data_IF_591592953338
#
_entry.id   IF_591592953338
#
_cell.length_a   1.000
_cell.length_b   1.000
_cell.length_c   1.000
_cell.angle_alpha   90.00
_cell.angle_beta   90.00
_cell.angle_gamma   90.00
#
_symmetry.space_group_name_H-M   'P 1'
#
loop_
_entity.id
_entity.type
_entity.pdbx_description
1 polymer ?
#
# COMPACT_ATOMS: atom_id res chain seq x y z
N UNK A 1 23.58 -13.16 -1.57
CA UNK A 1 23.18 -11.90 -2.81
C UNK A 1 22.02 -11.89 -3.49
N UNK A 2 22.08 -13.39 -4.18
CA UNK A 2 20.48 -13.58 -5.65
C UNK A 2 18.82 -12.97 -4.34
N UNK A 3 18.93 -13.21 -3.04
CA UNK A 3 17.95 -13.12 -2.72
C UNK A 3 17.59 -11.65 -2.09
N UNK A 4 18.41 -10.97 -2.51
CA UNK A 4 18.46 -9.67 -2.09
C UNK A 4 18.22 -8.85 -2.82
N UNK A 5 18.68 -8.74 -4.17
CA UNK A 5 18.46 -8.29 -5.42
C UNK A 5 16.69 -8.40 -6.13
N UNK A 6 16.49 -9.66 -5.58
CA UNK A 6 14.93 -10.62 -5.73
C UNK A 6 13.80 -8.88 -4.61
N UNK A 7 14.51 -8.30 -3.32
CA UNK A 7 13.58 -7.85 -2.32
C UNK A 7 13.01 -6.40 -2.93
N UNK A 8 13.99 -5.54 -3.48
CA UNK A 8 13.64 -4.58 -4.22
C UNK A 8 13.16 -4.20 -5.22
N UNK A 9 12.93 -5.44 -6.06
CA UNK A 9 12.21 -5.08 -7.23
C UNK A 9 10.73 -6.14 -6.89
N UNK A 10 10.30 -6.82 -5.67
CA UNK A 10 9.51 -7.89 -5.38
C UNK A 10 8.51 -6.78 -5.22
N UNK A 11 8.28 -6.05 -4.42
CA UNK A 11 7.13 -4.63 -4.02
C UNK A 11 7.05 -4.23 -4.86
N UNK A 12 7.97 -3.53 -5.23
CA UNK A 12 7.74 -2.56 -6.79
C UNK A 12 7.01 -3.28 -7.90
N UNK A 13 7.40 -4.75 -8.19
CA UNK A 13 6.86 -5.64 -9.39
C UNK A 13 5.62 -6.03 -8.79
N UNK A 14 4.87 -6.57 -7.61
CA UNK A 14 3.67 -6.21 -7.16
C UNK A 14 2.92 -5.28 -7.26
N UNK A 15 3.05 -4.26 -6.60
CA UNK A 15 2.66 -2.87 -6.96
C UNK A 15 1.80 -2.74 -8.60
N UNK A 16 2.61 -3.16 -9.37
CA UNK A 16 3.05 -2.87 -11.16
C UNK A 16 1.95 -3.64 -11.19
N UNK A 17 1.66 -5.15 -11.10
CA UNK A 17 1.24 -6.00 -11.09
C UNK A 17 -0.25 -6.00 -11.02
N UNK A 18 -0.77 -5.07 -9.54
CA UNK A 18 -1.44 -4.85 -9.11
C UNK A 18 -2.06 -3.85 -9.85
N UNK A 19 -1.21 -2.56 -10.10
CA UNK A 19 -2.06 -1.81 -11.28
C UNK A 19 -2.59 -2.13 -12.58
N UNK A 20 -1.57 -3.12 -13.18
CA UNK A 20 -1.77 -3.38 -14.90
C UNK A 20 -3.19 -4.14 -14.49
N UNK A 21 -2.95 -4.91 -13.53
CA UNK A 21 -4.70 -6.32 -13.01
C UNK A 21 -5.87 -4.62 -13.23
N UNK A 22 -5.76 -4.01 -11.88
CA UNK A 22 -6.77 -2.75 -11.95
C UNK A 22 -7.38 -2.50 -13.54
N UNK A 23 -6.02 -1.88 -14.03
CA UNK A 23 -6.17 -1.52 -15.45
C UNK A 23 -6.66 -2.24 -16.28
N UNK A 24 -6.37 -3.15 -17.15
CA UNK A 24 -6.64 -4.34 -16.99
C UNK A 24 -8.45 -4.38 -17.59
N UNK A 25 -8.75 -5.20 -16.38
CA UNK A 25 -10.25 -5.03 -15.82
C UNK A 25 -10.76 -3.47 -15.99
N UNK A 26 -10.23 -2.91 -15.25
CA UNK A 26 -10.93 -1.67 -16.13
C UNK A 26 -11.00 -1.13 -17.56
N UNK A 27 -10.50 -1.53 -18.50
CA UNK A 27 -10.25 -1.56 -20.22
C UNK A 27 -11.40 -2.62 -20.56
N UNK A 28 -11.44 -3.85 -19.72
CA UNK A 28 -12.50 -4.83 -19.81
C UNK A 28 -13.99 -4.48 -19.62
N UNK A 29 -14.12 -3.49 -19.03
CA UNK A 29 -15.44 -2.88 -18.31
C UNK A 29 -15.94 -1.63 -18.60
N UNK A 30 -14.80 -1.84 -19.92
CA UNK A 30 -15.09 0.00 -20.21
C UNK A 30 -15.25 -0.82 -21.90
N UNK A 31 -14.76 -1.90 -21.93
CA UNK A 31 -15.42 -2.17 -23.51
C UNK A 31 -16.64 -3.13 -23.63
N UNK A 32 -16.91 -4.06 -22.55
CA UNK A 32 -18.20 -4.74 -22.43
C UNK A 32 -19.50 -3.92 -22.48
N UNK A 33 -19.36 -2.83 -22.12
CA UNK A 33 -20.43 -1.74 -21.53
C UNK A 33 -20.70 -0.64 -22.98
N UNK A 34 -19.82 -0.75 -23.70
CA UNK A 34 -20.07 0.40 -25.00
C UNK A 34 -20.53 1.95 -24.35
N UNK A 35 -21.44 2.45 -24.85
CA UNK A 35 -21.67 3.99 -24.39
C UNK A 35 -22.72 4.11 -23.35
N UNK A 36 -22.69 2.94 -22.54
CA UNK A 36 -23.26 3.13 -20.53
C UNK A 36 -22.78 4.41 -20.01
N UNK A 37 -23.41 4.91 -19.23
CA UNK A 37 -22.83 5.95 -18.72
C UNK A 37 -22.57 5.53 -17.04
N UNK A 38 -21.08 5.13 -16.38
CA UNK A 38 -20.67 4.89 -15.25
C UNK A 38 -20.41 6.35 -14.78
N UNK A 39 -21.75 7.03 -14.24
CA UNK A 39 -21.46 8.04 -13.28
C UNK A 39 -21.90 7.85 -11.93
N UNK A 40 -21.51 8.45 -10.66
CA UNK A 40 -22.02 8.26 -9.66
C UNK A 40 -23.26 9.68 -9.41
N UNK A 41 -23.53 10.12 -11.13
CA UNK A 41 -24.58 10.96 -11.00
C UNK A 41 -25.84 10.19 -11.68
N UNK A 42 -25.49 9.42 -12.12
CA UNK A 42 -26.90 8.40 -12.90
C UNK A 42 -27.95 7.65 -12.13
N UNK A 43 -28.73 8.26 -11.98
CA UNK A 43 -29.80 7.23 -11.12
C UNK A 43 -29.29 5.63 -11.44
N UNK A 44 -29.04 5.02 -12.63
CA UNK A 44 -28.60 3.83 -12.55
C UNK A 44 -27.23 3.60 -13.09
N UNK A 45 -26.51 2.18 -12.52
CA UNK A 45 -25.30 1.64 -12.60
C UNK A 45 -25.89 0.61 -14.03
N UNK A 46 -25.90 0.89 -15.58
CA UNK A 46 -26.22 0.00 -16.05
C UNK A 46 -24.87 -0.87 -16.48
N UNK A 47 -25.23 -1.87 -16.49
CA UNK A 47 -24.42 -3.25 -17.35
C UNK A 47 -24.81 -3.57 -18.66
N UNK A 48 -23.91 -4.40 -19.42
CA UNK A 48 -24.69 -4.82 -20.58
C UNK A 48 -25.46 -5.78 -20.53
N UNK A 49 -25.63 -6.77 -18.87
CA UNK A 49 -27.12 -7.48 -18.64
C UNK A 49 -28.29 -6.94 -18.07
N UNK A 50 -27.94 -5.74 -17.29
CA UNK A 50 -28.88 -5.00 -16.09
C UNK A 50 -28.71 -3.53 -16.52
N UNK A 51 -30.17 -2.59 -16.03
CA UNK A 51 -29.74 -1.56 -15.40
C UNK A 51 -29.99 -1.73 -14.11
N UNK A 52 -29.24 -1.44 -13.10
CA UNK A 52 -29.24 -1.52 -11.76
C UNK A 52 -29.67 0.80 -11.43
N UNK A 53 -30.61 0.50 -10.61
CA UNK A 53 -31.20 1.84 -9.99
C UNK A 53 -30.36 2.35 -8.98
N UNK A 54 -29.28 3.41 -9.06
CA UNK A 54 -27.88 3.23 -7.77
C UNK A 54 -28.93 3.92 -6.49
N UNK A 55 -30.17 3.66 -5.72
CA UNK A 55 -30.83 3.85 -4.92
C UNK A 55 -30.75 2.94 -3.42
N UNK A 56 -29.30 1.95 -3.78
CA UNK A 56 -29.09 1.90 -2.21
C UNK A 56 -27.13 2.17 -1.99
N UNK A 57 -27.35 1.57 -0.78
CA UNK A 57 -25.47 1.48 -0.32
C UNK A 57 -24.39 1.31 -1.01
N UNK A 58 -25.02 -0.09 -1.81
CA UNK A 58 -24.53 -1.21 -2.10
C UNK A 58 -24.19 -0.47 -3.91
N UNK A 59 -25.42 -0.10 -4.29
CA UNK A 59 -25.08 0.28 -6.06
C UNK A 59 -24.11 2.13 -6.01
N UNK A 60 -24.31 2.74 -5.22
CA UNK A 60 -23.21 3.68 -4.52
C UNK A 60 -21.92 3.06 -4.44
N UNK A 61 -21.47 2.38 -3.67
CA UNK A 61 -20.39 1.44 -3.89
C UNK A 61 -20.36 0.97 -5.58
N UNK A 62 -20.39 0.07 -5.90
CA UNK A 62 -20.60 -0.18 -7.47
C UNK A 62 -20.35 1.08 -8.34
N UNK A 63 -20.76 1.95 -8.30
CA UNK A 63 -20.71 3.40 -9.00
C UNK A 63 -19.42 4.29 -8.92
N UNK A 64 -18.28 4.20 -7.67
CA UNK A 64 -17.45 4.16 -7.22
C UNK A 64 -16.22 4.12 -7.83
N UNK A 65 -16.66 2.28 -8.53
CA UNK A 65 -15.95 1.47 -9.69
C UNK A 65 -16.04 2.25 -10.70
N UNK A 66 -16.33 3.12 -11.48
CA UNK A 66 -16.55 3.72 -12.56
C UNK A 66 -15.19 3.17 -13.89
N UNK A 67 -14.97 2.73 -14.19
CA UNK A 67 -13.68 2.43 -14.95
C UNK A 67 -13.09 3.37 -15.70
N UNK A 68 -13.70 4.65 -15.93
CA UNK A 68 -12.69 5.56 -16.39
C UNK A 68 -12.44 6.18 -14.89
N UNK A 69 -12.79 6.25 -14.09
CA UNK A 69 -12.16 6.60 -12.73
C UNK A 69 -10.73 5.73 -12.08
N UNK A 70 -11.41 4.32 -12.36
CA UNK A 70 -9.97 3.55 -12.02
C UNK A 70 -8.96 3.58 -13.16
N UNK A 71 -9.24 4.02 -14.30
CA UNK A 71 -8.08 3.88 -15.08
C UNK A 71 -6.84 5.70 -15.09
N UNK A 72 -7.97 6.30 -14.15
CA UNK A 72 -7.71 7.45 -13.34
C UNK A 72 -6.38 7.55 -12.37
N UNK A 73 -7.36 6.66 -11.84
CA UNK A 73 -6.52 6.20 -10.37
C UNK A 73 -5.01 5.24 -10.33
N UNK A 74 -5.36 4.40 -11.88
CA UNK A 74 -3.85 3.51 -12.12
C UNK A 74 -3.09 4.19 -12.78
N UNK A 75 -3.30 5.15 -13.04
CA UNK A 75 -2.42 6.39 -13.72
C UNK A 75 -1.69 6.62 -12.88
N UNK A 76 -2.13 7.55 -11.88
CA UNK A 76 -1.82 8.36 -10.36
C UNK A 76 -0.93 7.28 -9.74
N UNK A 77 -1.15 6.20 -9.55
CA UNK A 77 -0.54 5.06 -8.68
C UNK A 77 0.75 5.13 -9.65
N UNK A 78 0.87 4.69 -10.37
CA UNK A 78 2.30 4.91 -11.37
C UNK A 78 3.03 6.00 -11.44
N UNK A 79 2.50 7.02 -11.70
CA UNK A 79 3.22 8.40 -11.04
C UNK A 79 3.82 8.39 -9.83
N UNK A 80 3.26 8.20 -8.77
CA UNK A 80 3.71 8.05 -7.52
C UNK A 80 5.15 7.18 -7.67
N UNK A 81 4.67 5.76 -8.06
CA UNK A 81 5.61 5.00 -8.09
C UNK A 81 6.85 5.40 -8.77
N UNK A 82 7.00 5.88 -10.14
CA UNK A 82 7.62 6.72 -10.44
C UNK A 82 8.58 7.76 -9.99
N UNK A 83 7.38 8.80 -9.45
CA UNK A 83 8.49 9.14 -8.36
C UNK A 83 9.36 8.48 -6.93
N UNK A 84 8.83 8.17 -6.32
CA UNK A 84 9.51 6.89 -5.41
C UNK A 84 10.28 5.56 -5.89
N UNK A 85 11.38 5.87 -6.67
CA UNK A 85 12.66 5.05 -7.16
C UNK A 85 13.07 4.75 -6.38
N UNK A 86 13.51 3.00 -6.24
CA UNK A 86 14.48 2.46 -5.08
C UNK A 86 16.02 2.31 -5.79
N UNK A 87 16.67 2.39 -4.42
CA UNK A 87 18.23 1.91 -5.36
C UNK A 87 18.58 1.35 -4.49
N UNK A 88 19.50 0.36 -4.32
CA UNK A 88 20.32 -0.41 -3.83
C UNK A 88 21.69 0.41 -3.64
N UNK A 89 22.30 1.80 -4.26
CA UNK A 89 23.31 2.41 -4.68
C UNK A 89 22.88 2.99 -3.03
N UNK A 90 22.80 2.84 -2.50
CA UNK A 90 22.99 3.82 -0.63
C UNK A 90 23.99 3.81 0.25
N UNK A 91 24.50 4.66 1.28
CA UNK A 91 25.45 4.81 1.91
C UNK A 91 24.63 4.48 3.51
N UNK A 92 25.40 3.88 4.30
CA UNK A 92 25.08 3.92 5.69
C UNK A 92 25.68 4.68 6.17
N UNK A 93 25.07 5.66 6.68
CA UNK A 93 25.33 6.66 7.76
C UNK A 93 25.12 6.42 9.07
N UNK A 94 25.37 4.48 9.62
CA UNK A 94 24.86 4.63 11.09
C UNK A 94 23.85 4.50 11.85
N UNK A 95 22.79 4.94 10.51
CA UNK A 95 21.30 4.39 10.59
C UNK A 95 21.07 3.59 9.82
N UNK A 96 21.55 3.37 8.83
CA UNK A 96 20.91 3.04 7.40
C UNK A 96 20.94 1.29 7.55
N UNK A 97 20.10 0.84 8.43
CA UNK A 97 20.15 -0.87 8.61
C UNK A 97 20.22 -1.46 7.44
N UNK A 98 19.22 -0.93 6.30
CA UNK A 98 18.80 -1.66 5.07
C UNK A 98 19.81 -1.63 4.05
N UNK A 99 19.58 -2.28 2.99
CA UNK A 99 20.93 -2.28 1.29
C UNK A 99 20.24 -1.65 0.81
N UNK A 100 18.95 -1.06 0.12
CA UNK A 100 18.03 -0.27 -0.12
C UNK A 100 17.57 0.67 0.52
N UNK A 101 16.65 2.05 -0.44
CA UNK A 101 16.37 3.08 -0.13
C UNK A 101 15.83 3.77 -1.29
N UNK A 102 14.57 4.57 -0.88
CA UNK A 102 14.00 5.17 -1.85
C UNK A 102 14.46 6.51 -1.72
N UNK A 103 15.26 6.95 -3.28
CA UNK A 103 15.80 7.86 -3.79
C UNK A 103 15.26 9.35 -3.25
N UNK A 104 13.74 9.61 -3.55
CA UNK A 104 12.84 10.81 -3.24
C UNK A 104 12.87 10.95 -1.60
N UNK A 105 12.88 9.75 -1.27
CA UNK A 105 12.73 10.41 0.81
C UNK A 105 13.57 9.60 1.42
N UNK A 106 15.08 9.36 0.83
CA UNK A 106 16.41 9.05 1.62
C UNK A 106 17.72 9.76 1.18
N UNK A 107 17.01 10.47 0.11
CA UNK A 107 18.48 11.32 -0.83
C UNK A 107 18.37 12.93 0.56
N UNK A 108 19.19 13.03 1.46
CA UNK A 108 19.31 14.21 1.90
C UNK A 108 20.10 15.24 1.41
N UNK A 109 21.17 14.96 1.05
CA UNK A 109 22.44 15.74 0.65
C UNK A 109 23.37 15.11 -1.05
N UNK A 110 22.28 14.32 -1.77
CA UNK A 110 22.45 13.91 -3.14
C UNK A 110 23.18 12.30 -2.77
N UNK A 111 22.70 11.80 -1.90
CA UNK A 111 23.12 10.11 -1.63
C UNK A 111 21.59 9.87 -0.83
N UNK A 112 21.76 8.45 -1.14
CA UNK A 112 20.39 8.14 -0.57
C UNK A 112 20.98 7.02 0.77
N UNK A 113 19.87 7.05 1.56
CA UNK A 113 19.88 6.40 2.60
C UNK A 113 19.59 4.67 2.64
N UNK A 114 19.71 3.81 3.03
CA UNK A 114 19.20 2.46 3.34
C UNK A 114 18.77 2.51 4.60
N UNK A 115 17.38 2.91 4.17
CA UNK A 115 16.12 2.66 5.27
C UNK A 115 15.02 1.74 4.37
N UNK A 116 15.41 1.01 3.38
CA UNK A 116 14.31 0.08 3.18
C UNK A 116 13.40 1.09 2.24
N UNK A 117 12.07 0.52 2.37
CA UNK A 117 10.61 0.91 1.62
C UNK A 117 10.45 1.98 2.49
N UNK A 118 9.93 3.09 1.47
CA UNK A 118 9.53 4.36 2.05
C UNK A 118 8.04 4.39 2.41
N UNK A 119 7.41 5.22 3.34
CA UNK A 119 6.20 4.86 4.08
C UNK A 119 5.33 4.68 2.88
N UNK A 120 5.02 5.82 1.95
CA UNK A 120 4.34 6.17 0.52
C UNK A 120 4.15 4.61 0.09
N UNK A 121 5.40 3.98 -0.53
CA UNK A 121 5.56 2.58 -1.28
C UNK A 121 4.65 1.79 -0.11
N UNK A 122 5.02 1.55 1.07
CA UNK A 122 4.43 0.79 1.96
C UNK A 122 2.66 0.56 1.83
N UNK A 123 2.36 2.30 1.88
CA UNK A 123 0.81 2.49 1.38
C UNK A 123 0.32 2.31 0.52
N UNK A 124 0.65 2.55 -0.37
CA UNK A 124 0.39 1.83 -2.01
C UNK A 124 0.17 0.45 -1.86
N UNK A 125 0.94 -0.06 -1.21
CA UNK A 125 0.97 -1.85 -1.36
C UNK A 125 -0.27 -2.14 -0.88
N UNK A 126 -0.50 -1.31 0.22
CA UNK A 126 -1.34 -1.81 1.15
C UNK A 126 -2.93 -1.70 0.72
N UNK A 127 -2.87 -1.17 -0.38
CA UNK A 127 -4.36 -1.52 -1.05
C UNK A 127 -5.07 -3.03 -1.05
N UNK A 128 -3.85 -3.89 -1.21
CA UNK A 128 -3.92 -4.88 -1.76
C UNK A 128 -3.57 -5.99 -0.65
N UNK A 129 -3.76 -5.48 0.47
CA UNK A 129 -2.86 -6.50 1.44
C UNK A 129 -4.05 -7.87 1.67
N UNK A 130 -5.20 -7.80 0.79
CA UNK A 130 -5.90 -9.21 0.74
C UNK A 130 -5.43 -10.18 -0.34
N UNK A 131 -4.37 -10.13 -1.07
CA UNK A 131 -4.10 -10.48 -2.24
C UNK A 131 -3.54 -11.59 -1.71
N UNK A 132 -3.31 -12.96 -2.40
CA UNK A 132 -2.59 -13.91 -1.77
C UNK A 132 -1.01 -13.79 -1.97
N UNK A 133 -0.86 -13.15 -2.66
CA UNK A 133 0.86 -12.68 -3.06
C UNK A 133 1.34 -11.54 -2.24
N UNK A 134 0.86 -10.68 -1.32
CA UNK A 134 0.74 -9.33 -0.54
C UNK A 134 2.10 -10.47 0.47
N UNK A 135 3.02 -10.01 0.64
CA UNK A 135 4.26 -10.22 1.84
C UNK A 135 4.43 -9.54 3.12
N UNK A 136 3.89 -10.10 4.06
CA UNK A 136 3.76 -8.99 5.27
C UNK A 136 5.47 -8.94 5.70
N UNK A 137 6.59 -9.43 5.41
CA UNK A 137 7.72 -8.97 5.29
C UNK A 137 8.24 -7.82 5.01
N UNK A 138 7.57 -7.47 3.84
CA UNK A 138 7.25 -6.07 3.24
C UNK A 138 7.32 -4.77 4.59
N UNK A 139 6.32 -5.17 5.82
CA UNK A 139 6.02 -4.30 6.46
C UNK A 139 6.30 -4.49 7.89
N UNK A 140 7.30 -5.91 8.07
CA UNK A 140 7.77 -6.23 9.82
C UNK A 140 9.62 -5.37 9.70
N UNK A 141 9.96 -4.88 8.81
CA UNK A 141 11.53 -4.48 8.53
C UNK A 141 11.91 -3.13 9.41
N UNK A 142 11.05 -2.61 9.88
CA UNK A 142 11.29 -1.42 11.11
C UNK A 142 11.68 -2.11 12.26
N UNK A 143 13.02 -2.99 12.35
CA UNK A 143 13.51 -3.75 13.39
C UNK A 143 13.67 -2.10 14.30
N UNK A 144 12.72 -2.76 15.40
CA UNK A 144 12.66 -2.03 16.64
C UNK A 144 14.32 -0.87 17.33
N UNK A 145 14.47 0.17 16.38
CA UNK A 145 15.40 0.36 17.32
C UNK A 145 15.19 0.58 19.35
N UNK A 146 15.62 -0.38 19.79
CA UNK A 146 15.60 -0.19 21.07
C UNK A 146 16.94 0.63 21.84
N UNK A 147 16.52 2.14 21.49
CA UNK A 147 17.57 3.15 22.05
C UNK A 147 17.55 2.91 23.41
N UNK A 148 18.95 2.34 23.54
CA UNK A 148 19.14 2.10 25.04
C UNK A 148 19.07 3.61 25.73
N UNK A 149 18.28 4.26 25.95
CA UNK A 149 18.21 5.22 27.16
C UNK A 149 18.82 5.55 28.46
N UNK A 150 19.72 4.59 28.70
CA UNK A 150 20.50 4.37 29.94
C UNK A 150 21.70 5.01 30.18
N UNK A 151 22.09 5.93 28.75
CA UNK A 151 23.07 6.60 28.91
C UNK A 151 22.51 8.50 28.79
N UNK A 152 22.86 9.46 29.68
CA UNK A 152 23.18 10.63 29.61
C UNK A 152 22.28 11.37 28.63
N UNK A 153 21.10 12.23 28.40
CA UNK A 153 20.91 13.50 28.61
C UNK A 153 21.82 14.38 27.56
N UNK A 154 22.02 14.73 26.59
CA UNK A 154 22.10 16.14 25.96
C UNK A 154 22.41 16.49 24.46
N UNK A 155 20.93 16.10 23.82
CA UNK A 155 20.94 17.25 22.91
C UNK A 155 19.63 16.85 21.72
N UNK A 156 19.19 17.15 22.46
CA UNK A 156 17.18 17.24 21.20
C UNK A 156 17.44 17.93 19.71
N UNK A 157 17.78 17.08 18.95
CA UNK A 157 17.56 17.08 17.44
C UNK A 157 16.77 16.28 16.43
N UNK A 158 16.90 14.67 17.07
CA UNK A 158 15.91 13.96 16.56
C UNK A 158 14.87 13.21 16.84
N UNK A 159 13.53 14.33 17.26
CA UNK A 159 12.39 13.51 17.74
C UNK A 159 11.28 14.11 16.66
N UNK A 160 10.84 13.21 15.37
CA UNK A 160 9.67 13.25 14.68
C UNK A 160 9.49 12.39 13.70
N UNK A 161 10.32 10.91 13.78
CA UNK A 161 10.13 10.17 12.89
C UNK A 161 9.25 8.71 13.59
N UNK A 162 9.23 8.58 14.98
CA UNK A 162 8.69 8.25 15.50
C UNK A 162 7.04 7.72 15.68
N UNK A 163 6.29 8.88 15.18
CA UNK A 163 4.90 8.88 15.26
C UNK A 163 4.08 8.21 14.14
N UNK A 164 4.94 7.61 13.11
CA UNK A 164 3.95 7.16 11.74
C UNK A 164 4.16 5.22 12.47
N UNK A 165 4.55 4.40 12.75
CA UNK A 165 4.81 3.17 12.74
C UNK A 165 3.31 2.55 13.75
N UNK A 166 2.71 3.19 14.66
CA UNK A 166 1.96 3.08 15.66
C UNK A 166 0.29 3.56 14.58
N UNK A 167 0.52 4.36 13.86
CA UNK A 167 -0.72 4.49 12.98
C UNK A 167 -0.94 3.56 11.91
N UNK A 168 0.21 2.78 11.71
CA UNK A 168 -0.38 1.87 10.49
C UNK A 168 -0.99 -0.10 11.66
N UNK A 169 0.25 0.07 12.57
CA UNK A 169 -0.33 -1.10 13.54
C UNK A 169 -1.51 -0.89 14.17
N UNK A 170 -2.03 0.02 14.60
CA UNK A 170 -3.18 0.50 14.86
C UNK A 170 -4.40 0.42 13.62
N UNK A 171 -4.21 0.59 12.89
CA UNK A 171 -4.64 0.64 11.43
C UNK A 171 -5.11 -1.39 10.81
N UNK A 172 -4.21 -2.07 11.43
CA UNK A 172 -4.65 -3.46 10.73
C UNK A 172 -5.30 -3.86 12.08
N UNK A 173 -5.33 -3.34 13.23
CA UNK A 173 -6.42 -3.11 14.07
C UNK A 173 -7.97 -3.05 13.58
N UNK A 174 -7.97 -2.66 12.65
CA UNK A 174 -9.27 -1.77 12.69
C UNK A 174 -10.00 -2.89 11.28
N UNK A 175 -9.07 -3.74 10.60
CA UNK A 175 -9.65 -5.38 9.88
C UNK A 175 -10.16 -6.32 10.49
N UNK A 176 -10.87 -6.34 11.62
CA UNK A 176 -11.89 -6.81 12.37
C UNK A 176 -11.59 -8.63 12.92
N UNK A 177 -10.02 -9.27 12.08
CA UNK A 177 -10.50 -10.52 12.63
C UNK A 177 -9.89 -10.43 14.37
N UNK A 178 -11.03 -10.53 14.39
CA UNK A 178 -11.58 -10.94 15.99
C UNK A 178 -11.71 -12.93 15.79
N UNK A 179 -10.57 -13.11 16.55
CA UNK A 179 -10.01 -14.72 16.74
C UNK A 179 -11.69 -15.37 17.82
N UNK A 180 -12.87 -15.38 17.36
CA UNK A 180 -13.45 -15.93 18.00
C UNK A 180 -12.83 -17.22 18.41
N UNK A 181 -12.31 -17.34 19.74
CA UNK A 181 -12.46 -18.23 20.14
C UNK A 181 -13.85 -19.15 20.98
N UNK A 182 -14.35 -19.78 20.14
CA UNK A 182 -15.69 -20.36 20.54
C UNK A 182 -14.78 -21.51 21.81
N UNK A 183 -14.86 -21.41 22.54
CA UNK A 183 -14.43 -22.20 24.21
C UNK A 183 -15.99 -22.60 24.24
N UNK A 184 -15.64 -23.80 24.03
CA UNK A 184 -16.80 -25.26 24.57
C UNK A 184 -16.83 -25.02 25.58
N UNK A 185 -17.76 -24.78 26.38
CA UNK A 185 -18.19 -25.79 27.74
C UNK A 185 -18.54 -26.76 27.86
N UNK A 186 -17.80 -27.95 27.71
CA UNK A 186 -18.74 -29.55 27.79
C UNK A 186 -19.04 -29.16 29.55
N UNK A 187 -20.60 -28.96 29.43
CA UNK A 187 -21.46 -30.19 30.32
C UNK A 187 -22.12 -31.02 30.13
N UNK A 188 -21.04 -32.42 31.15
CA UNK A 188 -21.58 -33.57 31.93
C UNK A 188 -20.65 -33.90 32.73
#
# INVERSE_FOLDING_TARGET
MTDQLNRTDALKAFVDARIDQDEATAREASQAIGDGIWAARARQVRSAHRALVADTVAERHIARHDPRRVLLQAAALRAILAAHSLTDHVVDYGSGTEDLGCVTCHDWDGVTVGHGYCDTLLALAAIWEDDPHWDTAWCTHRETIEVDTTGSQTDSFFLHHSYRARAYAQQCTLCGHVSTSTARTEDA
#
